data_IF_756440718443
#
_entry.id   IF_756440718443
#
_cell.length_a   1.000
_cell.length_b   1.000
_cell.length_c   1.000
_cell.angle_alpha   90.00
_cell.angle_beta   90.00
_cell.angle_gamma   90.00
#
_symmetry.space_group_name_H-M   'P 1'
#
loop_
_entity.id
_entity.type
_entity.pdbx_description
1 polymer ?
#
# COMPACT_ATOMS: atom_id res chain seq x y z
N UNK A 1 8.30 -34.72 -14.25
CA UNK A 1 7.40 -33.38 -12.56
C UNK A 1 6.16 -32.74 -13.48
N UNK A 2 5.28 -32.63 -13.24
CA UNK A 2 4.21 -32.09 -13.81
C UNK A 2 3.99 -30.86 -12.73
N UNK A 3 4.06 -29.81 -13.24
CA UNK A 3 3.71 -28.14 -12.24
C UNK A 3 1.91 -28.57 -12.54
N UNK A 4 1.82 -28.88 -11.73
CA UNK A 4 -0.18 -28.83 -11.52
C UNK A 4 -0.33 -27.23 -11.14
N UNK A 5 -1.17 -26.36 -11.57
CA UNK A 5 -1.42 -24.97 -11.18
C UNK A 5 -2.13 -24.90 -10.10
N UNK A 6 -1.56 -23.94 -9.15
CA UNK A 6 -1.94 -23.60 -7.81
C UNK A 6 -2.82 -23.35 -7.64
N UNK A 7 -4.05 -24.12 -7.11
CA UNK A 7 -5.30 -23.58 -7.19
C UNK A 7 -5.64 -22.00 -6.35
N UNK A 8 -6.38 -21.05 -6.91
CA UNK A 8 -6.09 -20.17 -7.02
C UNK A 8 -6.94 -19.62 -5.62
N UNK A 9 -6.67 -19.54 -4.36
CA UNK A 9 -7.41 -19.75 -3.45
C UNK A 9 -7.52 -18.39 -3.05
N UNK A 10 -8.81 -17.37 -3.42
CA UNK A 10 -9.45 -16.22 -3.72
C UNK A 10 -9.31 -15.95 -2.24
N UNK A 11 -8.38 -14.31 -2.25
CA UNK A 11 -8.11 -13.86 -0.79
C UNK A 11 -8.99 -13.38 -0.31
N UNK A 12 -9.48 -13.61 0.80
CA UNK A 12 -10.51 -12.81 1.79
C UNK A 12 -10.41 -10.94 1.74
N UNK A 13 -8.81 -11.04 1.09
CA UNK A 13 -8.64 -9.35 1.17
C UNK A 13 -8.62 -8.62 -0.09
N UNK A 14 -8.88 -7.70 -0.07
CA UNK A 14 -9.04 -7.07 -1.74
C UNK A 14 -8.33 -5.36 -1.22
N UNK A 15 -6.95 -5.26 -2.33
CA UNK A 15 -6.61 -3.86 -1.51
C UNK A 15 -6.72 -3.01 -3.82
N UNK A 16 -6.97 -1.86 -3.29
CA UNK A 16 -6.80 -1.24 -4.69
C UNK A 16 -5.93 -0.31 -4.60
N UNK A 17 -5.55 0.26 -5.54
CA UNK A 17 -5.08 1.75 -5.36
C UNK A 17 -4.89 2.91 -6.42
N UNK A 18 -4.87 3.65 -6.06
CA UNK A 18 -5.33 4.88 -7.45
C UNK A 18 -4.57 6.30 -6.44
N UNK A 19 -3.71 6.88 -7.80
CA UNK A 19 -2.55 8.05 -7.96
C UNK A 19 -3.54 9.16 -8.80
N UNK A 20 -3.17 10.55 -7.85
CA UNK A 20 -3.20 11.65 -8.62
C UNK A 20 -1.91 12.09 -8.71
N UNK A 21 -1.63 12.80 -9.39
CA UNK A 21 -0.58 13.96 -9.90
C UNK A 21 -0.60 15.24 -10.58
N UNK A 22 0.23 15.65 -10.43
CA UNK A 22 0.78 17.05 -11.05
C UNK A 22 1.82 16.75 -12.04
N UNK A 23 2.01 16.63 -13.15
CA UNK A 23 2.76 16.71 -14.23
C UNK A 23 3.42 17.77 -14.10
N UNK A 24 3.27 19.32 -13.79
CA UNK A 24 4.41 20.16 -14.18
C UNK A 24 5.63 19.91 -13.95
N UNK A 25 6.46 20.04 -14.94
CA UNK A 25 7.83 19.82 -14.92
C UNK A 25 8.69 21.03 -14.41
N UNK A 26 8.13 22.13 -13.90
CA UNK A 26 8.37 23.35 -13.41
C UNK A 26 8.53 23.05 -11.95
N UNK A 27 7.87 21.82 -11.37
CA UNK A 27 7.87 21.72 -9.57
C UNK A 27 9.32 21.20 -8.99
N UNK A 28 9.95 21.84 -8.33
CA UNK A 28 11.12 21.44 -7.87
C UNK A 28 11.18 20.48 -7.24
N UNK A 29 9.84 19.61 -6.66
CA UNK A 29 9.83 18.38 -5.76
C UNK A 29 7.83 18.03 -6.36
N UNK A 30 8.31 16.92 -7.25
CA UNK A 30 7.48 16.13 -7.73
C UNK A 30 6.86 15.44 -6.45
N UNK A 31 5.29 15.91 -6.63
CA UNK A 31 4.42 15.13 -5.34
C UNK A 31 3.73 14.48 -6.08
N UNK A 32 3.08 12.55 -5.89
CA UNK A 32 1.83 12.21 -6.12
C UNK A 32 1.00 11.69 -4.58
N UNK A 33 -0.11 11.77 -4.75
CA UNK A 33 -1.36 11.57 -4.12
C UNK A 33 -1.40 10.02 -4.21
N UNK A 34 -0.91 8.69 -3.27
CA UNK A 34 -1.77 7.63 -3.19
C UNK A 34 -3.18 7.83 -2.14
N UNK A 35 -3.81 6.83 -2.79
CA UNK A 35 -5.42 6.66 -2.29
C UNK A 35 -5.71 4.96 -2.33
N UNK A 36 -5.30 4.34 -1.03
CA UNK A 36 -5.25 2.95 -0.71
C UNK A 36 -7.01 2.53 -0.53
N UNK A 37 -7.47 1.99 -0.97
CA UNK A 37 -8.87 1.14 -1.07
C UNK A 37 -8.63 -0.34 0.04
N UNK A 38 -8.80 -0.47 1.29
CA UNK A 38 -9.05 -2.07 1.66
C UNK A 38 -9.98 -2.45 2.23
N UNK A 39 -10.48 -4.09 1.61
CA UNK A 39 -11.24 -4.38 1.81
C UNK A 39 -11.27 -5.77 2.69
N UNK A 40 -12.00 -6.14 3.49
CA UNK A 40 -11.79 -7.66 4.01
C UNK A 40 -13.74 -7.96 3.27
N UNK A 41 -13.37 -9.62 2.47
CA UNK A 41 -14.65 -10.13 2.39
C UNK A 41 -14.93 -11.84 2.94
N UNK A 42 -13.37 -12.17 3.71
CA UNK A 42 -13.64 -13.63 4.46
C UNK A 42 -15.07 -13.81 5.42
N UNK A 43 -15.09 -15.10 5.65
CA UNK A 43 -16.24 -15.68 7.03
C UNK A 43 -16.68 -14.87 8.05
N UNK A 44 -15.40 -14.04 8.60
CA UNK A 44 -15.35 -13.46 9.79
C UNK A 44 -16.31 -12.08 9.80
N UNK A 45 -16.94 -11.48 10.87
CA UNK A 45 -17.55 -10.43 10.82
C UNK A 45 -16.33 -9.51 10.62
N UNK A 46 -15.27 -9.59 11.14
CA UNK A 46 -13.93 -8.35 11.49
C UNK A 46 -13.01 -9.59 10.64
N UNK A 47 -11.97 -9.08 10.01
CA UNK A 47 -10.63 -9.75 9.81
C UNK A 47 -9.94 -9.58 11.34
N UNK A 48 -8.77 -10.30 11.48
CA UNK A 48 -7.71 -9.84 12.61
C UNK A 48 -7.00 -8.79 11.75
N UNK A 49 -5.76 -8.15 12.99
CA UNK A 49 -4.47 -7.63 12.17
C UNK A 49 -4.19 -7.94 11.25
N UNK A 50 -4.37 -6.39 10.04
CA UNK A 50 -4.18 -6.87 8.79
C UNK A 50 -2.66 -6.14 8.54
N UNK A 51 -2.01 -5.92 7.67
CA UNK A 51 -0.91 -5.72 7.49
C UNK A 51 -1.03 -4.58 5.82
N UNK A 52 -1.04 -2.90 5.73
CA UNK A 52 -1.07 -2.70 4.10
C UNK A 52 0.88 -2.31 4.00
N UNK A 53 1.10 -2.88 3.73
CA UNK A 53 2.42 -3.00 3.01
C UNK A 53 3.03 -2.33 1.66
N UNK A 54 3.25 -1.17 2.18
CA UNK A 54 3.58 -0.19 0.64
C UNK A 54 5.37 0.07 0.14
N UNK A 55 5.40 -0.65 -0.65
CA UNK A 55 6.61 -0.46 -1.30
C UNK A 55 6.77 1.13 -1.82
N UNK A 56 7.78 2.20 -1.54
CA UNK A 56 7.83 3.17 -2.59
C UNK A 56 8.37 2.77 -4.30
N UNK A 57 8.46 3.56 -4.59
CA UNK A 57 9.30 3.83 -6.06
C UNK A 57 10.54 4.46 -5.36
N UNK A 58 11.47 3.97 -6.55
CA UNK A 58 12.89 4.10 -6.38
C UNK A 58 12.86 5.35 -6.22
N UNK A 59 13.49 5.63 -5.55
CA UNK A 59 13.57 7.58 -5.27
C UNK A 59 12.54 8.40 -4.90
N UNK A 60 11.59 7.75 -3.98
CA UNK A 60 10.64 8.21 -4.06
C UNK A 60 10.53 7.86 -2.63
N UNK A 61 9.88 9.04 -1.43
CA UNK A 61 9.59 8.98 0.07
C UNK A 61 8.22 9.45 0.66
N UNK A 62 7.80 8.60 1.58
CA UNK A 62 6.40 9.67 2.09
C UNK A 62 6.69 11.17 2.48
N UNK A 63 6.12 12.21 2.05
CA UNK A 63 5.60 13.20 2.93
C UNK A 63 5.52 13.00 4.41
N UNK A 64 6.16 13.62 5.21
CA UNK A 64 6.02 13.00 6.38
C UNK A 64 4.85 13.72 7.41
N UNK A 65 4.51 14.78 6.70
CA UNK A 65 3.25 15.69 7.30
C UNK A 65 2.04 14.31 6.97
N UNK A 66 2.14 13.77 5.76
CA UNK A 66 1.26 12.90 5.33
C UNK A 66 1.13 11.74 5.71
N UNK A 67 2.48 11.35 6.36
CA UNK A 67 2.66 9.83 7.53
C UNK A 67 2.43 10.17 8.42
N UNK A 68 2.41 10.92 9.01
CA UNK A 68 1.53 11.44 10.64
C UNK A 68 0.07 11.46 10.39
N UNK A 69 -0.32 11.99 10.00
CA UNK A 69 -1.60 12.32 9.22
C UNK A 69 -2.72 10.60 9.23
N UNK A 70 -1.86 9.83 8.62
CA UNK A 70 -1.93 8.32 8.14
C UNK A 70 -1.81 7.85 9.93
N UNK A 71 -1.08 7.80 10.51
CA UNK A 71 -0.82 7.34 11.59
C UNK A 71 -1.70 7.54 12.55
N UNK A 72 -2.56 8.33 12.10
CA UNK A 72 -3.53 8.65 12.95
C UNK A 72 -5.21 8.77 12.08
N UNK A 73 -5.34 8.16 11.12
CA UNK A 73 -6.32 7.32 10.44
C UNK A 73 -6.82 6.50 11.05
N UNK A 74 -8.56 6.41 10.49
CA UNK A 74 -9.15 5.19 10.74
C UNK A 74 -8.50 3.87 10.83
N UNK A 75 -8.67 3.26 12.02
CA UNK A 75 -7.91 1.43 12.34
C UNK A 75 -6.33 1.41 12.18
N UNK A 76 -5.64 2.40 11.62
CA UNK A 76 -4.30 2.56 11.68
C UNK A 76 -4.05 2.41 13.81
N UNK A 77 -3.09 1.44 13.96
CA UNK A 77 -2.02 1.27 15.59
C UNK A 77 -1.04 2.21 15.50
N UNK A 78 -0.45 1.71 14.26
CA UNK A 78 1.12 2.59 13.99
C UNK A 78 1.55 1.91 12.39
N UNK A 79 2.55 2.69 12.11
CA UNK A 79 3.10 2.50 11.12
C UNK A 79 5.02 2.60 11.30
N UNK A 80 5.11 1.55 10.64
CA UNK A 80 6.78 0.95 11.07
C UNK A 80 7.33 0.88 9.50
N UNK A 81 8.55 1.81 9.31
CA UNK A 81 9.51 1.64 8.31
C UNK A 81 10.25 0.38 8.10
N UNK A 82 10.41 -0.68 7.84
CA UNK A 82 11.43 -1.74 7.13
C UNK A 82 12.92 -1.43 7.41
N UNK A 83 13.43 -1.61 8.69
CA UNK A 83 15.02 -1.40 8.63
C UNK A 83 15.76 -2.00 8.28
N UNK A 84 15.18 -3.55 7.14
CA UNK A 84 15.98 -4.16 6.74
C UNK A 84 15.79 -3.10 4.67
N UNK A 85 15.20 -2.83 4.41
CA UNK A 85 14.37 -2.32 3.13
C UNK A 85 13.73 -0.95 3.07
N UNK A 86 14.22 -0.03 3.42
CA UNK A 86 13.88 1.60 4.04
C UNK A 86 12.92 1.66 2.93
N UNK A 87 12.92 1.65 1.78
CA UNK A 87 11.22 1.29 0.79
C UNK A 87 9.93 0.62 1.40
N UNK A 88 9.98 0.34 2.67
CA UNK A 88 8.42 -0.69 2.72
C UNK A 88 7.94 0.33 3.97
N UNK A 89 6.95 0.82 3.85
CA UNK A 89 6.16 0.98 4.85
C UNK A 89 4.80 0.21 5.30
N UNK A 90 5.13 -0.40 6.72
CA UNK A 90 4.21 -1.45 7.13
C UNK A 90 3.14 -0.24 8.02
N UNK A 91 1.95 -0.57 7.39
CA UNK A 91 0.54 0.05 7.72
C UNK A 91 0.19 -1.03 9.16
N UNK A 92 -0.06 -1.31 10.19
CA UNK A 92 -0.98 -2.19 10.66
C UNK A 92 -2.34 -1.50 11.35
N UNK A 93 -3.14 -1.71 10.14
CA UNK A 93 -4.61 -2.14 10.68
C UNK A 93 -5.33 -2.95 11.67
N UNK A 94 -5.86 -2.82 12.84
CA UNK A 94 -6.16 -3.49 13.94
C UNK A 94 -7.30 -4.83 13.34
N UNK A 95 -8.04 -3.99 12.54
CA UNK A 95 -9.16 -5.07 12.35
C UNK A 95 -9.43 -4.41 10.34
N UNK A 96 -10.49 -5.30 9.63
CA UNK A 96 -11.43 -4.69 8.81
C UNK A 96 -12.17 -5.37 8.76
N UNK A 97 -13.62 -4.29 8.58
CA UNK A 97 -15.06 -4.99 9.01
C UNK A 97 -15.12 -5.72 7.70
N UNK A 98 -16.06 -6.71 7.54
CA UNK A 98 -16.56 -7.45 6.32
C UNK A 98 -17.12 -6.66 5.17
N UNK A 99 -16.67 -6.31 4.05
CA UNK A 99 -18.14 -5.52 3.11
C UNK A 99 -18.30 -3.91 3.29
N UNK A 100 -17.14 -3.61 4.49
CA UNK A 100 -17.00 -2.16 4.30
C UNK A 100 -15.42 -1.90 3.64
N UNK A 101 -15.55 -1.19 3.21
CA UNK A 101 -13.85 -0.81 2.39
C UNK A 101 -13.64 0.88 3.62
N UNK A 102 -12.72 0.44 3.56
CA UNK A 102 -11.54 1.61 4.31
C UNK A 102 -10.58 2.36 3.64
N UNK A 103 -10.04 3.51 3.29
CA UNK A 103 -10.05 4.93 2.51
C UNK A 103 -8.87 5.32 3.31
N UNK A 104 -7.78 4.82 3.10
CA UNK A 104 -6.47 5.49 3.05
C UNK A 104 -5.56 6.11 2.47
N UNK A 105 -5.39 7.72 2.72
CA UNK A 105 -4.23 8.45 1.75
C UNK A 105 -2.54 8.54 2.32
N UNK A 106 -1.62 8.42 1.16
CA UNK A 106 -0.60 8.41 1.78
C UNK A 106 0.22 10.13 0.31
N UNK A 107 0.59 10.52 0.84
CA UNK A 107 1.37 11.74 -0.18
C UNK A 107 3.05 11.09 -0.64
N UNK A 108 3.80 11.09 -2.10
CA UNK A 108 5.05 10.55 -1.92
C UNK A 108 5.63 11.37 -2.31
N UNK A 109 6.46 11.87 -2.10
CA UNK A 109 7.75 13.03 -2.62
C UNK A 109 8.92 12.41 -3.43
N UNK A 110 9.47 12.88 -4.54
CA UNK A 110 10.38 12.30 -5.11
C UNK A 110 11.67 13.20 -4.54
N UNK A 111 12.61 12.42 -4.07
CA UNK A 111 13.75 12.84 -3.63
C UNK A 111 14.87 12.57 -4.34
N UNK A 112 15.40 11.56 -5.31
CA UNK A 112 15.45 11.62 -6.29
C UNK A 112 15.07 11.40 -7.32
N UNK A 113 15.54 11.88 -8.70
CA UNK A 113 15.12 11.73 -10.00
C UNK A 113 15.84 10.16 -10.39
N UNK A 114 14.93 8.88 -11.37
CA UNK A 114 15.19 8.50 -10.98
C UNK A 114 15.05 7.62 -12.43
N UNK A 115 15.24 7.37 -13.65
CA UNK A 115 15.08 7.49 -15.13
C UNK A 115 14.66 5.75 -15.30
N UNK A 116 13.45 5.66 -16.13
CA UNK A 116 13.21 4.06 -16.45
C UNK A 116 12.29 3.51 -14.74
N UNK A 117 11.51 4.34 -14.25
CA UNK A 117 10.83 3.87 -13.13
C UNK A 117 10.01 2.60 -13.38
N UNK A 118 10.19 1.84 -12.69
CA UNK A 118 9.28 0.55 -11.99
C UNK A 118 8.27 0.66 -11.02
N UNK A 119 6.92 0.29 -11.53
CA UNK A 119 5.70 -0.09 -10.79
C UNK A 119 6.25 -0.44 -9.41
N UNK A 120 5.60 -0.02 -8.33
CA UNK A 120 5.97 -0.42 -6.85
C UNK A 120 4.67 -1.06 -6.57
N UNK A 121 4.80 -2.09 -5.45
CA UNK A 121 3.90 -3.18 -5.69
C UNK A 121 3.36 -2.61 -4.01
N UNK A 122 1.75 -2.61 -3.76
CA UNK A 122 1.15 -2.63 -2.49
C UNK A 122 0.47 -4.14 -2.27
N UNK A 123 0.79 -4.96 -0.85
CA UNK A 123 0.67 -5.86 -0.44
C UNK A 123 -0.64 -5.20 0.83
N UNK A 124 -1.86 -6.27 0.46
CA UNK A 124 -2.43 -6.36 1.70
C UNK A 124 -2.63 -7.85 2.83
N UNK A 125 -2.51 -8.58 3.62
CA UNK A 125 -2.64 -9.07 4.33
C UNK A 125 -2.58 -9.42 5.43
N UNK A 126 -3.25 -10.60 6.11
CA UNK A 126 -3.31 -11.31 7.20
C UNK A 126 -2.06 -11.46 8.07
N UNK A 127 -1.76 -10.36 9.31
CA UNK A 127 -0.55 -11.07 10.34
C UNK A 127 -0.26 -12.18 10.56
N UNK A 128 -1.51 -12.88 10.53
CA UNK A 128 -0.91 -14.50 11.21
C UNK A 128 -0.88 -15.26 10.05
N UNK A 129 -1.54 -14.90 9.08
CA UNK A 129 -1.75 -15.80 7.73
C UNK A 129 -1.58 -15.02 6.85
N UNK A 130 0.18 -14.71 6.73
CA UNK A 130 0.20 -14.05 5.38
C UNK A 130 0.13 -13.92 4.06
N UNK A 131 -0.22 -15.43 4.09
CA UNK A 131 -0.22 -16.55 2.29
C UNK A 131 -2.01 -16.20 1.96
N UNK A 132 -2.72 -15.44 3.01
CA UNK A 132 -4.46 -14.59 2.81
C UNK A 132 -3.77 -13.62 2.40
N UNK A 133 -3.69 -13.08 1.16
CA UNK A 133 -3.17 -11.35 0.76
C UNK A 133 -3.65 -10.96 -0.62
N UNK A 134 -3.83 -10.35 -0.55
CA UNK A 134 -4.15 -9.28 -2.22
C UNK A 134 -2.93 -8.46 -2.71
N UNK A 135 -3.05 -8.05 -3.86
CA UNK A 135 -1.96 -7.25 -3.96
C UNK A 135 -2.03 -6.49 -5.81
N UNK A 136 -1.71 -5.46 -5.21
CA UNK A 136 -1.91 -4.62 -6.43
C UNK A 136 -0.60 -3.42 -7.27
N UNK A 137 -0.27 -2.88 -7.80
CA UNK A 137 1.16 -2.01 -8.31
C UNK A 137 0.38 -0.54 -8.29
N UNK A 138 1.22 0.21 -8.58
CA UNK A 138 0.90 1.54 -8.72
C UNK A 138 2.74 2.07 -9.34
N UNK A 139 2.31 3.21 -10.40
CA UNK A 139 3.27 3.64 -11.18
C UNK A 139 3.14 5.49 -11.17
N UNK A 140 4.06 6.12 -11.38
CA UNK A 140 4.71 7.21 -11.60
C UNK A 140 4.32 7.67 -12.68
N UNK A 141 3.26 8.50 -13.28
CA UNK A 141 2.97 8.81 -14.87
C UNK A 141 3.66 10.09 -15.32
N UNK A 142 4.61 10.66 -14.47
CA UNK A 142 5.09 11.83 -14.99
C UNK A 142 6.82 11.43 -15.25
N UNK A 143 6.94 10.14 -15.58
CA UNK A 143 8.52 9.86 -15.31
C UNK A 143 8.52 10.00 -16.99
#
# INVERSE_FOLDING_TARGET
MYNVPTPTVTSAFKVDVTHKVDCDSNLLRPKMNLFFKSEYNGDQETSNMVILNIKMLSGFKPDSRSLKELEGALLVERIENDQKDNDHYLVYLKELPKGIPINHQLVVVQEREVSNLKPAVVVLYDYYQPSDSDETEYSYPCA
#
